data_IF_511826111071
#
_entry.id   IF_511826111071
#
_cell.length_a   1.000
_cell.length_b   1.000
_cell.length_c   1.000
_cell.angle_alpha   90.00
_cell.angle_beta   90.00
_cell.angle_gamma   90.00
#
_symmetry.space_group_name_H-M   'P 1'
#
loop_
_entity.id
_entity.type
_entity.pdbx_description
1 polymer ?
#
# COMPACT_ATOMS: atom_id res chain seq x y z
N UNK A 1 14.32 5.85 4.73
CA UNK A 1 13.54 6.67 5.48
C UNK A 1 12.12 5.74 5.54
N UNK A 2 11.09 5.67 6.34
CA UNK A 2 10.00 5.26 6.67
C UNK A 2 8.92 5.59 5.74
N UNK A 3 7.77 5.53 5.32
CA UNK A 3 7.02 6.38 4.90
C UNK A 3 5.13 5.84 4.92
N UNK A 4 4.78 6.09 5.77
CA UNK A 4 2.96 5.87 5.64
C UNK A 4 2.13 6.47 4.72
N UNK A 5 1.55 5.39 4.50
CA UNK A 5 -0.09 5.57 3.77
C UNK A 5 -1.03 5.39 4.33
N UNK A 6 -2.14 6.34 4.48
CA UNK A 6 -3.48 5.71 4.88
C UNK A 6 -4.12 6.06 3.82
N UNK A 7 -4.78 5.21 3.61
CA UNK A 7 -5.91 4.52 2.39
C UNK A 7 -7.26 4.37 3.36
N UNK A 8 -8.20 5.24 2.78
CA UNK A 8 -9.53 5.46 3.51
C UNK A 8 -10.76 5.17 2.29
N UNK A 9 -10.32 5.35 1.12
CA UNK A 9 -11.34 4.80 0.06
C UNK A 9 -10.40 3.70 -0.75
N UNK A 10 -11.26 3.05 -1.74
CA UNK A 10 -11.36 2.40 -2.85
C UNK A 10 -10.73 2.56 -4.09
N UNK A 11 -10.78 3.82 -4.20
CA UNK A 11 -10.83 4.86 -5.32
C UNK A 11 -9.64 5.09 -6.07
N UNK A 12 -8.45 4.84 -5.36
CA UNK A 12 -7.22 5.63 -6.00
C UNK A 12 -5.95 4.32 -5.82
N UNK A 13 -6.35 2.73 -6.19
CA UNK A 13 -5.59 1.50 -5.99
C UNK A 13 -4.32 1.63 -6.70
N UNK A 14 -4.54 2.31 -7.87
CA UNK A 14 -3.04 2.89 -8.67
C UNK A 14 -2.26 3.47 -8.17
N UNK A 15 -2.77 4.35 -7.42
CA UNK A 15 -1.94 5.60 -6.72
C UNK A 15 -0.88 5.01 -6.08
N UNK A 16 -1.56 4.22 -5.23
CA UNK A 16 -1.43 3.49 -4.07
C UNK A 16 -0.05 2.55 -4.53
N UNK A 17 -0.68 1.88 -5.08
CA UNK A 17 0.54 0.91 -5.52
C UNK A 17 1.55 1.45 -6.36
N UNK A 18 1.57 1.87 -7.37
CA UNK A 18 2.59 3.22 -7.92
C UNK A 18 3.27 4.11 -6.54
N UNK A 19 2.81 4.87 -5.91
CA UNK A 19 3.79 5.39 -4.65
C UNK A 19 4.46 4.67 -4.28
N UNK A 20 3.64 3.07 -3.16
CA UNK A 20 4.56 2.41 -2.92
C UNK A 20 5.70 1.57 -3.32
N UNK A 21 5.29 1.14 -4.55
CA UNK A 21 6.52 0.49 -5.33
C UNK A 21 7.23 1.95 -5.49
N UNK A 22 7.63 2.95 -6.01
CA UNK A 22 8.41 4.15 -6.06
C UNK A 22 9.21 4.15 -4.59
N UNK A 23 8.39 4.41 -3.81
CA UNK A 23 9.03 4.47 -2.22
C UNK A 23 10.03 3.20 -1.68
N UNK A 24 9.95 1.82 -2.59
CA UNK A 24 10.65 1.31 -1.49
C UNK A 24 11.91 0.99 -3.14
N UNK A 25 11.91 1.50 -4.30
CA UNK A 25 12.46 1.10 -4.90
C UNK A 25 13.50 2.36 -4.73
N UNK A 26 13.54 3.32 -4.11
CA UNK A 26 13.88 4.30 -3.39
C UNK A 26 14.86 3.84 -2.38
N UNK A 27 14.94 2.22 -1.77
CA UNK A 27 15.49 2.03 -0.37
C UNK A 27 14.40 2.68 0.81
N UNK A 28 13.23 3.03 0.30
CA UNK A 28 12.52 3.48 2.10
C UNK A 28 11.57 2.06 1.90
N UNK A 29 11.85 2.17 3.58
CA UNK A 29 10.44 1.32 4.01
C UNK A 29 8.81 1.45 4.25
N UNK A 30 8.02 1.22 3.75
CA UNK A 30 6.48 1.21 3.53
C UNK A 30 5.59 0.74 4.84
N UNK A 31 5.07 1.54 4.77
CA UNK A 31 4.00 1.27 5.98
C UNK A 31 2.56 1.35 5.28
N UNK A 32 1.67 0.55 4.79
CA UNK A 32 0.39 1.02 4.57
C UNK A 32 -1.05 0.19 5.61
N UNK A 33 -1.69 1.70 5.91
CA UNK A 33 -3.16 1.45 6.84
C UNK A 33 -4.30 1.69 6.00
N UNK A 34 -4.90 0.73 5.85
CA UNK A 34 -6.12 0.97 5.06
C UNK A 34 -7.62 0.93 6.05
N UNK A 35 -8.43 1.51 6.11
CA UNK A 35 -9.22 1.65 6.77
C UNK A 35 -10.52 1.86 6.20
N UNK A 36 -11.80 1.69 6.35
CA UNK A 36 -12.42 2.51 6.14
C UNK A 36 -13.38 1.64 4.91
N UNK A 37 -13.64 2.11 3.41
CA UNK A 37 -13.74 1.74 2.47
C UNK A 37 -12.40 1.09 1.84
N UNK A 38 -11.53 1.70 2.20
CA UNK A 38 -10.08 1.46 1.59
C UNK A 38 -9.96 -0.01 1.84
N UNK A 39 -10.66 -1.15 3.05
CA UNK A 39 -10.13 -2.32 3.18
C UNK A 39 -11.08 -2.98 1.79
N UNK A 40 -11.72 -2.73 1.31
CA UNK A 40 -11.95 -3.59 0.03
C UNK A 40 -11.05 -3.41 -0.62
N UNK A 41 -9.79 -2.57 -0.89
CA UNK A 41 -8.75 -3.30 -1.84
C UNK A 41 -7.87 -4.26 -1.77
N UNK A 42 -8.31 -5.22 -0.64
CA UNK A 42 -7.94 -6.38 -0.26
C UNK A 42 -8.01 -7.57 -0.96
N UNK A 43 -9.34 -7.08 -1.67
CA UNK A 43 -9.88 -7.82 -2.84
C UNK A 43 -9.35 -7.82 -4.32
N UNK A 44 -8.25 -6.99 -4.43
CA UNK A 44 -7.53 -6.70 -5.93
C UNK A 44 -6.42 -7.27 -5.67
N UNK A 45 -6.33 -7.91 -6.52
CA UNK A 45 -4.40 -8.77 -6.85
C UNK A 45 -3.35 -7.56 -6.74
N UNK A 46 -3.49 -6.44 -7.48
CA UNK A 46 -2.42 -5.78 -7.66
C UNK A 46 -2.26 -5.11 -5.94
N UNK A 47 -3.12 -4.85 -5.47
CA UNK A 47 -2.67 -4.37 -4.05
C UNK A 47 -2.23 -5.20 -3.50
N UNK A 48 -3.27 -6.43 -3.14
CA UNK A 48 -2.56 -8.07 -1.93
C UNK A 48 -1.22 -8.21 -2.72
N UNK A 49 -0.51 -7.87 -3.62
CA UNK A 49 0.52 -8.16 -4.18
C UNK A 49 2.07 -7.43 -3.51
N UNK A 50 1.52 -6.44 -2.86
CA UNK A 50 1.48 -5.50 -2.02
C UNK A 50 3.12 -5.66 -0.83
N UNK A 51 1.91 -7.32 -0.52
CA UNK A 51 2.13 -7.83 1.04
C UNK A 51 3.79 -8.75 0.72
N UNK A 52 4.23 -9.14 -0.66
CA UNK A 52 5.15 -9.55 -1.11
C UNK A 52 6.57 -9.08 -1.18
N UNK A 53 6.63 -8.00 -1.73
CA UNK A 53 7.12 -7.05 -1.85
C UNK A 53 8.23 -6.66 -0.49
N UNK A 54 9.52 -7.35 -0.32
CA UNK A 54 10.47 -6.70 0.98
C UNK A 54 10.10 -5.21 1.64
N UNK A 55 10.26 -5.05 2.82
CA UNK A 55 10.17 -3.74 3.03
C UNK A 55 8.58 -2.83 3.07
N UNK A 56 7.66 -3.74 2.48
CA UNK A 56 6.18 -3.06 2.70
C UNK A 56 5.97 -3.99 3.51
N UNK A 57 5.04 -2.96 4.25
CA UNK A 57 4.56 -3.78 5.42
C UNK A 57 2.48 -2.90 5.41
N UNK A 58 1.39 -4.31 5.52
CA UNK A 58 0.47 -3.37 5.60
C UNK A 58 -0.55 -4.14 6.39
N UNK A 59 -1.26 -2.82 7.17
CA UNK A 59 -2.07 -3.69 8.48
C UNK A 59 -3.65 -2.85 7.77
N UNK A 60 -4.53 -3.35 8.53
CA UNK A 60 -6.28 -3.16 8.12
C UNK A 60 -7.15 -2.96 9.69
#
# INVERSE_FOLDING_TARGET
MKFGILVTTDRHMDAVVGLARAARAKGHEVSIFSMDAGTKLFNEIPFVELCKVDGIRMSF
#
